data_IF_402385615173
#
_entry.id   IF_402385615173
#
_cell.length_a   1.000
_cell.length_b   1.000
_cell.length_c   1.000
_cell.angle_alpha   90.00
_cell.angle_beta   90.00
_cell.angle_gamma   90.00
#
_symmetry.space_group_name_H-M   'P 1'
#
loop_
_entity.id
_entity.type
_entity.pdbx_description
1 polymer ?
#
# COMPACT_ATOMS: atom_id res chain seq x y z
N UNK A 1 14.81 24.90 -46.00
CA UNK A 1 15.54 24.63 -44.68
C UNK A 1 15.60 25.82 -43.73
N UNK A 2 15.17 25.60 -42.21
CA UNK A 2 15.11 26.70 -41.43
C UNK A 2 15.53 25.95 -40.38
N UNK A 3 16.63 26.11 -39.48
CA UNK A 3 17.13 25.58 -38.69
C UNK A 3 16.96 25.67 -36.96
N UNK A 4 16.80 24.66 -37.04
CA UNK A 4 16.49 24.28 -35.08
C UNK A 4 17.30 24.47 -34.54
N UNK A 5 16.85 25.43 -33.66
CA UNK A 5 17.46 26.28 -32.11
C UNK A 5 16.49 25.56 -31.16
N UNK A 6 17.20 24.42 -30.84
CA UNK A 6 16.94 24.01 -29.45
C UNK A 6 17.61 24.48 -28.54
N UNK A 7 16.76 25.76 -27.36
CA UNK A 7 17.58 25.63 -26.66
C UNK A 7 17.50 24.90 -25.33
N UNK A 8 19.32 24.71 -25.49
CA UNK A 8 19.71 23.88 -24.26
C UNK A 8 19.12 24.33 -22.83
N UNK A 9 18.29 23.69 -21.80
CA UNK A 9 18.12 23.38 -20.66
C UNK A 9 19.09 23.61 -20.20
N UNK A 10 19.90 24.45 -19.37
CA UNK A 10 20.92 24.32 -18.51
C UNK A 10 20.46 23.68 -17.13
N UNK A 11 20.43 22.73 -17.12
CA UNK A 11 20.57 21.87 -15.88
C UNK A 11 22.08 22.65 -14.58
N UNK A 12 21.63 23.32 -14.01
CA UNK A 12 22.18 23.97 -13.00
C UNK A 12 22.24 23.39 -12.07
N UNK A 13 23.30 22.34 -11.96
CA UNK A 13 23.84 21.55 -10.81
C UNK A 13 24.24 22.77 -10.18
N UNK A 14 24.01 23.01 -8.25
CA UNK A 14 24.51 23.95 -7.89
C UNK A 14 25.13 23.44 -6.31
N UNK A 15 26.35 23.48 -6.11
CA UNK A 15 27.55 23.27 -5.12
C UNK A 15 26.78 24.17 -4.45
N UNK A 16 26.64 23.30 -3.13
CA UNK A 16 26.60 23.63 -1.36
C UNK A 16 27.75 23.94 -0.78
N UNK A 17 28.47 24.56 0.00
CA UNK A 17 29.90 24.51 0.42
C UNK A 17 30.97 24.07 -0.11
N UNK A 18 30.92 24.18 -1.85
CA UNK A 18 31.80 24.08 -2.27
C UNK A 18 33.03 22.31 -2.31
N UNK A 19 31.96 21.72 -1.59
CA UNK A 19 32.91 20.11 -1.68
C UNK A 19 31.98 19.07 -2.01
N UNK A 20 30.28 19.33 -2.29
CA UNK A 20 29.41 18.61 -2.40
C UNK A 20 28.78 18.76 -4.10
N UNK A 21 28.73 17.83 -4.80
CA UNK A 21 27.76 18.22 -6.12
C UNK A 21 26.99 17.52 -5.97
N UNK A 22 25.98 18.16 -5.99
CA UNK A 22 23.71 18.72 -5.60
C UNK A 22 23.60 17.55 -6.50
N UNK A 23 22.86 16.11 -6.21
CA UNK A 23 22.03 16.22 -7.42
C UNK A 23 21.04 16.90 -8.14
N UNK A 24 21.02 16.59 -9.28
CA UNK A 24 20.06 17.73 -10.12
C UNK A 24 18.07 16.82 -9.71
N UNK A 25 17.87 17.98 -9.87
CA UNK A 25 16.48 17.75 -9.46
C UNK A 25 15.84 16.58 -9.93
N UNK A 26 16.12 15.86 -11.10
CA UNK A 26 15.85 14.92 -11.62
C UNK A 26 16.58 13.06 -10.74
N UNK A 27 17.64 13.71 -10.65
CA UNK A 27 18.57 12.86 -9.54
C UNK A 27 17.96 12.41 -8.70
N UNK A 28 17.21 13.51 -7.65
CA UNK A 28 16.87 12.95 -6.97
C UNK A 28 15.62 12.70 -6.90
N UNK A 29 14.34 13.15 -7.81
CA UNK A 29 13.08 12.30 -7.87
C UNK A 29 13.70 10.96 -8.19
N UNK A 30 14.43 10.19 -9.15
CA UNK A 30 14.89 9.24 -9.69
C UNK A 30 15.27 8.41 -8.11
N UNK A 31 15.89 8.80 -7.46
CA UNK A 31 16.75 8.45 -6.22
C UNK A 31 15.10 8.09 -5.12
N UNK A 32 14.31 9.11 -5.11
CA UNK A 32 13.20 8.97 -3.84
C UNK A 32 12.21 8.23 -4.88
N UNK A 33 11.89 8.14 -6.01
CA UNK A 33 11.26 6.80 -6.42
C UNK A 33 11.42 5.79 -6.63
N UNK A 34 12.79 5.43 -6.61
CA UNK A 34 13.34 3.95 -6.34
C UNK A 34 13.28 3.54 -4.97
N UNK A 35 13.40 4.52 -4.09
CA UNK A 35 13.26 4.37 -2.43
C UNK A 35 11.83 4.12 -2.47
N UNK A 36 11.01 5.13 -2.45
CA UNK A 36 9.63 5.19 -2.52
C UNK A 36 8.71 3.55 -2.69
N UNK A 37 9.31 2.53 -3.59
CA UNK A 37 8.84 1.22 -3.90
C UNK A 37 8.96 0.37 -2.31
N UNK A 38 9.95 0.79 -1.47
CA UNK A 38 10.28 0.00 -0.43
C UNK A 38 10.03 0.52 0.41
N UNK A 39 9.17 1.81 0.97
CA UNK A 39 8.29 2.33 2.14
C UNK A 39 6.56 1.98 1.85
N UNK A 40 6.24 1.82 0.65
CA UNK A 40 5.08 2.01 0.05
C UNK A 40 4.03 0.21 -0.14
N UNK A 41 5.31 -0.50 -0.65
CA UNK A 41 5.14 -2.03 -0.64
C UNK A 41 5.11 -2.85 0.80
N UNK A 42 3.85 -3.46 1.50
CA UNK A 42 3.93 -4.23 2.17
C UNK A 42 4.97 -5.36 1.77
N UNK A 43 5.65 -5.81 2.60
CA UNK A 43 6.82 -6.84 2.79
C UNK A 43 6.69 -8.18 3.27
N UNK A 44 5.36 -8.40 3.34
CA UNK A 44 4.56 -9.98 3.63
C UNK A 44 3.78 -10.53 2.86
N UNK A 45 3.35 -12.01 3.19
CA UNK A 45 2.75 -12.75 2.60
C UNK A 45 1.04 -12.35 2.81
N UNK A 46 0.71 -12.00 4.01
CA UNK A 46 -0.68 -11.60 4.37
C UNK A 46 -0.74 -9.98 4.82
N UNK A 47 -0.89 -9.46 3.59
CA UNK A 47 -1.24 -8.18 4.31
C UNK A 47 -3.00 -6.91 4.20
N UNK A 48 -2.79 -5.74 4.79
CA UNK A 48 -3.75 -4.96 5.07
C UNK A 48 -4.18 -4.02 3.59
N UNK A 49 -5.00 -3.84 3.39
CA UNK A 49 -5.08 -2.90 2.15
C UNK A 49 -5.07 -1.52 2.37
N UNK A 50 -4.44 -0.72 1.64
CA UNK A 50 -3.83 0.62 1.62
C UNK A 50 -5.24 1.87 2.02
N UNK A 51 -6.25 0.98 2.06
CA UNK A 51 -7.49 2.05 2.66
C UNK A 51 -7.60 1.84 4.33
N UNK A 52 -7.04 0.95 4.61
CA UNK A 52 -6.61 0.78 6.15
C UNK A 52 -5.69 2.18 6.32
N UNK A 53 -6.69 3.31 6.99
CA UNK A 53 -6.29 4.63 7.14
C UNK A 53 -6.20 5.17 8.49
N UNK A 54 -7.45 4.56 9.35
CA UNK A 54 -7.50 5.20 10.38
C UNK A 54 -7.21 4.08 11.59
N UNK A 55 -7.33 4.55 12.77
CA UNK A 55 -7.28 3.62 13.94
C UNK A 55 -8.43 2.80 14.26
N UNK A 56 -9.77 3.39 13.78
CA UNK A 56 -10.87 2.81 14.06
C UNK A 56 -10.45 1.55 12.62
N UNK A 57 -10.61 1.43 11.85
CA UNK A 57 -10.32 0.30 10.99
C UNK A 57 -8.82 -0.59 11.41
N UNK A 58 -8.32 -0.55 11.95
CA UNK A 58 -7.45 -1.34 12.99
C UNK A 58 -8.28 -1.86 13.90
N UNK A 59 -9.00 -1.26 14.73
CA UNK A 59 -10.10 -2.07 15.75
C UNK A 59 -10.90 -2.88 15.42
N UNK A 60 -11.06 -2.83 13.93
CA UNK A 60 -12.45 -3.57 13.35
C UNK A 60 -11.41 -5.05 12.58
N UNK A 61 -10.08 -4.77 12.21
CA UNK A 61 -9.47 -5.73 11.94
C UNK A 61 -9.09 -6.47 12.95
N UNK A 62 -8.93 -5.66 14.27
CA UNK A 62 -8.48 -6.69 15.46
C UNK A 62 -10.09 -7.76 15.68
N UNK A 63 -11.25 -6.95 15.49
CA UNK A 63 -12.59 -7.59 16.32
C UNK A 63 -12.86 -9.08 15.10
N UNK A 64 -12.43 -8.85 14.14
CA UNK A 64 -12.42 -9.20 13.20
C UNK A 64 -11.51 -10.68 12.98
N UNK A 65 -10.36 -10.21 13.53
CA UNK A 65 -9.05 -11.55 13.54
C UNK A 65 -9.85 -12.36 14.80
N UNK A 66 -9.99 -11.85 16.04
CA UNK A 66 -10.32 -12.41 17.33
C UNK A 66 -11.35 -13.26 17.06
N UNK A 67 -12.27 -13.25 15.98
CA UNK A 67 -13.69 -13.75 16.01
C UNK A 67 -12.99 -14.95 14.66
N UNK A 68 -12.27 -15.19 14.21
CA UNK A 68 -12.16 -16.07 13.55
C UNK A 68 -10.52 -16.44 13.11
N UNK A 69 -9.37 -16.45 13.94
CA UNK A 69 -8.40 -16.92 14.26
C UNK A 69 -7.77 -17.47 15.38
N UNK A 70 -6.86 -18.03 15.46
CA UNK A 70 -6.53 -18.82 16.92
C UNK A 70 -5.97 -17.88 17.47
N UNK A 71 -5.15 -17.72 16.57
CA UNK A 71 -3.92 -16.53 17.01
C UNK A 71 -3.40 -15.80 16.05
N UNK A 72 -3.50 -14.46 16.00
CA UNK A 72 -2.49 -13.48 15.16
C UNK A 72 -1.87 -12.32 16.18
N UNK A 73 -1.17 -11.74 14.69
CA UNK A 73 -0.29 -10.47 15.30
C UNK A 73 -0.06 -9.67 14.24
N UNK A 74 -0.61 -8.29 14.53
CA UNK A 74 -0.88 -7.10 13.22
C UNK A 74 0.58 -6.64 13.39
N UNK A 75 0.96 -6.06 12.49
CA UNK A 75 2.03 -4.86 12.53
C UNK A 75 1.59 -3.83 11.43
N UNK A 76 0.89 -2.84 12.25
CA UNK A 76 0.44 -1.48 11.28
C UNK A 76 1.63 -0.56 10.53
N UNK A 77 2.63 -0.23 11.00
CA UNK A 77 3.88 -0.35 10.38
C UNK A 77 4.29 -0.44 8.94
N UNK A 78 4.29 -2.34 9.42
CA UNK A 78 5.13 -2.74 7.75
C UNK A 78 3.43 -3.07 7.03
N UNK A 79 2.32 -3.46 7.50
CA UNK A 79 0.92 -3.82 7.03
C UNK A 79 0.85 -4.90 6.80
N UNK A 80 1.45 -6.06 7.68
CA UNK A 80 1.28 -7.32 7.71
C UNK A 80 0.71 -8.36 9.16
N UNK A 81 -0.47 -8.86 8.58
CA UNK A 81 -0.77 -9.46 10.00
C UNK A 81 -0.09 -11.22 9.58
N UNK A 82 0.29 -11.45 11.09
CA UNK A 82 0.98 -12.71 11.05
C UNK A 82 -0.56 -13.37 11.74
N UNK A 83 -0.85 -14.81 11.36
CA UNK A 83 -2.12 -15.11 11.69
C UNK A 83 -2.20 -16.81 11.39
N UNK A 84 -2.86 -17.17 12.20
CA UNK A 84 -2.96 -18.90 12.53
C UNK A 84 -4.53 -19.53 12.62
N UNK A 85 -5.10 -19.94 11.02
CA UNK A 85 -6.24 -20.34 11.16
C UNK A 85 -6.74 -20.94 9.89
N UNK A 86 -7.70 -20.77 9.42
CA UNK A 86 -8.02 -21.43 8.27
C UNK A 86 -8.20 -19.96 7.36
N UNK A 87 -7.01 -20.09 6.51
CA UNK A 87 -6.94 -19.26 5.42
C UNK A 87 -7.75 -19.35 4.58
N UNK A 88 -8.32 -19.95 4.04
CA UNK A 88 -9.54 -19.69 2.78
C UNK A 88 -10.66 -18.95 3.63
N UNK A 89 -10.88 -19.58 5.06
CA UNK A 89 -12.24 -19.30 5.63
C UNK A 89 -11.64 -17.23 5.74
N UNK A 90 -10.94 -17.47 6.18
CA UNK A 90 -10.55 -15.77 6.59
C UNK A 90 -10.38 -14.75 4.91
N UNK A 91 -9.64 -15.14 4.21
CA UNK A 91 -9.64 -14.51 3.15
C UNK A 91 -10.76 -13.91 2.21
N UNK A 92 -11.99 -14.91 2.67
CA UNK A 92 -13.37 -14.95 2.40
C UNK A 92 -14.13 -13.91 3.04
N UNK A 93 -13.96 -13.91 4.46
CA UNK A 93 -14.60 -13.14 5.63
C UNK A 93 -13.81 -11.95 5.76
N UNK A 94 -12.84 -11.87 5.93
CA UNK A 94 -12.10 -10.11 6.38
C UNK A 94 -11.83 -9.30 5.04
N UNK A 95 -12.31 -8.14 5.26
CA UNK A 95 -12.87 -7.19 3.85
C UNK A 95 -11.84 -6.55 4.71
N UNK A 96 -10.75 -6.28 5.53
CA UNK A 96 -9.88 -5.32 5.68
C UNK A 96 -8.17 -5.79 5.45
N UNK A 97 -8.24 -7.11 4.99
CA UNK A 97 -6.97 -7.68 4.45
C UNK A 97 -7.10 -7.77 3.09
N UNK A 98 -6.31 -7.10 2.19
CA UNK A 98 -5.61 -7.61 0.71
C UNK A 98 -5.14 -8.57 0.44
N UNK A 99 -4.39 -9.05 0.84
CA UNK A 99 -4.04 -10.27 0.96
C UNK A 99 -3.72 -11.48 1.41
N UNK A 100 -3.87 -12.29 1.53
CA UNK A 100 -3.84 -13.80 2.66
C UNK A 100 -2.57 -14.45 2.29
N UNK A 101 -1.87 -15.13 2.46
CA UNK A 101 -0.96 -16.20 2.03
C UNK A 101 -0.45 -15.98 0.69
N UNK A 102 -0.61 -14.51 0.36
CA UNK A 102 -0.38 -14.45 -1.44
C UNK A 102 -1.49 -14.46 -1.88
N UNK A 103 -2.58 -14.82 -1.83
CA UNK A 103 -3.43 -14.75 -2.24
C UNK A 103 -4.34 -13.72 -2.11
N UNK A 104 -5.23 -12.96 -3.26
CA UNK A 104 -6.17 -11.54 -3.11
C UNK A 104 -7.26 -12.42 -2.26
N UNK A 105 -7.50 -11.68 -1.58
CA UNK A 105 -8.90 -11.63 -0.90
C UNK A 105 -10.24 -11.55 -1.65
N UNK A 106 -11.44 -11.75 -1.81
CA UNK A 106 -12.67 -11.89 -1.97
C UNK A 106 -13.27 -10.38 -2.50
N UNK A 107 -12.74 -9.76 -1.75
CA UNK A 107 -12.94 -8.25 -1.59
C UNK A 107 -12.06 -7.02 -2.59
N UNK A 108 -11.25 -7.63 -2.41
CA UNK A 108 -10.41 -7.08 -3.06
C UNK A 108 -10.15 -7.51 -4.89
N UNK A 109 -10.84 -8.93 -5.09
CA UNK A 109 -11.10 -9.23 -5.79
C UNK A 109 -12.20 -8.58 -6.93
N UNK A 110 -13.17 -7.72 -5.45
CA UNK A 110 -14.58 -7.40 -6.35
C UNK A 110 -14.09 -6.09 -6.28
N UNK A 111 -13.33 -5.24 -5.68
CA UNK A 111 -12.95 -4.09 -5.94
C UNK A 111 -12.17 -3.66 -6.84
N UNK A 112 -11.38 -4.98 -7.45
CA UNK A 112 -10.21 -4.57 -8.46
C UNK A 112 -11.26 -4.59 -9.92
N UNK A 113 -11.97 -5.69 -9.78
CA UNK A 113 -13.02 -5.69 -10.90
C UNK A 113 -13.80 -4.58 -11.11
N UNK A 114 -14.27 -3.94 -9.77
CA UNK A 114 -15.37 -2.38 -10.05
C UNK A 114 -14.54 -1.55 -10.43
N UNK A 115 -13.22 -1.61 -10.30
CA UNK A 115 -12.55 -0.36 -10.55
C UNK A 115 -12.26 1.18 -8.97
N UNK A 116 -12.99 -0.05 -8.05
CA UNK A 116 -13.51 0.94 -6.80
C UNK A 116 -12.41 1.27 -6.21
N UNK A 117 -11.40 1.95 -5.98
CA UNK A 117 -10.83 2.31 -4.80
C UNK A 117 -11.31 2.79 -3.21
N UNK A 118 -12.31 2.75 -3.40
CA UNK A 118 -13.28 2.89 -2.15
C UNK A 118 -13.76 1.84 -1.73
N UNK A 119 -12.44 1.43 -0.31
CA UNK A 119 -13.28 0.04 0.38
C UNK A 119 -14.21 0.57 1.20
N UNK A 120 -14.76 1.78 1.42
CA UNK A 120 -15.72 2.33 2.26
C UNK A 120 -16.98 1.93 1.59
N UNK A 121 -17.26 1.10 0.49
CA UNK A 121 -18.05 0.79 -0.37
C UNK A 121 -18.66 -0.62 0.63
N UNK A 122 -17.92 -1.47 1.29
CA UNK A 122 -17.73 -2.41 2.30
C UNK A 122 -18.79 -1.98 3.58
N UNK A 123 -18.60 -1.14 4.14
CA UNK A 123 -19.24 -0.79 5.43
C UNK A 123 -20.82 -1.07 5.68
N UNK A 124 -21.51 -0.60 3.96
CA UNK A 124 -22.85 -0.90 4.02
C UNK A 124 -23.12 -2.31 3.48
N UNK A 125 -22.46 -2.93 3.58
CA UNK A 125 -22.84 -4.52 3.44
C UNK A 125 -23.32 -4.70 4.54
N UNK A 126 -22.65 -4.00 5.96
CA UNK A 126 -22.60 -4.91 7.48
C UNK A 126 -24.21 -3.71 7.86
N UNK A 127 -24.85 -3.92 7.00
CA UNK A 127 -26.42 -3.90 7.47
C UNK A 127 -27.05 -5.02 8.05
N UNK A 128 -27.23 -5.00 9.46
CA UNK A 128 -28.13 -5.76 10.75
C UNK A 128 -27.88 -7.16 10.61
N UNK A 129 -27.02 -7.59 11.29
CA UNK A 129 -27.55 -8.67 11.86
C UNK A 129 -27.57 -8.18 13.51
#
# INVERSE_FOLDING_TARGET
MTEKAYTQKQTRQTTMFGTYEFPSYEEILEAYAKEFSNYVLPKGDTVFGFWMQTLADLEFLDLELQGLTDEYKIDPVNRVVSLKGDEEFIRLRVAHLEKVKGKTTLYTDLVDKFGDTNAYAFHNIYKQC
#
